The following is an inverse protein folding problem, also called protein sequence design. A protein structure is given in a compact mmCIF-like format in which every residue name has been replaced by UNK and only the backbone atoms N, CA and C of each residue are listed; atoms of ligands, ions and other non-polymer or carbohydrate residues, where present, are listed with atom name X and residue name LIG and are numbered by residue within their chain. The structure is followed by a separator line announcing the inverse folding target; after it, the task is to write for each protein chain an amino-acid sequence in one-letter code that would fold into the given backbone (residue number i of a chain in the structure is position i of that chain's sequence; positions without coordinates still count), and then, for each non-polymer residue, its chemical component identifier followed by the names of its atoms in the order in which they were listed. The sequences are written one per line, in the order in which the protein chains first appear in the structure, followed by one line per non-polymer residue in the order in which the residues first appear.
data_IF_098535078408
#
_entry.id   IF_098535078408
#
_cell.length_a   1.000
_cell.length_b   1.000
_cell.length_c   1.000
_cell.angle_alpha   90.00
_cell.angle_beta   90.00
_cell.angle_gamma   90.00
#
_symmetry.space_group_name_H-M   'P 1'
#
loop_
_entity.id
_entity.type
_entity.pdbx_description
1 polymer ?
#
# COMPACT_ATOMS: atom_id res chain seq x y z
N UNK A 1 -5.07 -15.53 40.65
CA UNK A 1 -4.36 -14.72 39.63
C UNK A 1 -3.33 -15.20 39.71
N UNK A 2 -2.51 -15.64 38.30
CA UNK A 2 -1.11 -15.48 38.26
C UNK A 2 -0.09 -14.25 38.34
N UNK A 3 0.64 -14.10 38.80
CA UNK A 3 1.58 -12.83 38.68
C UNK A 3 2.04 -12.61 37.48
N UNK A 4 0.99 -11.39 37.59
CA UNK A 4 1.29 -10.54 35.69
C UNK A 4 3.10 -10.74 35.27
N UNK A 5 3.60 -11.84 34.45
CA UNK A 5 4.69 -11.76 33.68
C UNK A 5 3.96 -10.55 32.76
N UNK A 6 5.50 -10.04 33.31
CA UNK A 6 5.80 -8.54 32.16
C UNK A 6 5.38 -9.16 30.96
N UNK A 7 4.33 -8.20 30.16
CA UNK A 7 4.74 -8.93 28.68
C UNK A 7 6.04 -8.28 28.05
N UNK A 8 6.29 -9.29 27.35
CA UNK A 8 7.52 -8.88 26.96
C UNK A 8 6.90 -9.40 24.99
N UNK A 9 7.10 -7.78 24.30
CA UNK A 9 7.19 -7.93 23.11
C UNK A 9 8.12 -8.64 22.41
N UNK A 10 7.78 -9.24 20.73
CA UNK A 10 9.19 -9.80 19.77
C UNK A 10 8.98 -8.53 18.72
N UNK A 11 9.47 -7.92 18.69
CA UNK A 11 10.10 -6.93 17.86
C UNK A 11 11.33 -7.69 16.37
N UNK A 12 11.19 -8.96 16.28
CA UNK A 12 12.06 -9.16 15.45
C UNK A 12 11.53 -8.95 13.96
N UNK A 13 10.23 -9.59 13.65
CA UNK A 13 9.16 -9.11 12.30
C UNK A 13 9.16 -7.29 12.05
N UNK A 14 9.02 -6.77 13.11
CA UNK A 14 9.12 -5.45 12.84
C UNK A 14 10.29 -4.97 12.48
N UNK A 15 11.56 -5.07 13.19
CA UNK A 15 12.81 -4.69 12.77
C UNK A 15 13.51 -5.03 11.44
N UNK A 16 12.77 -6.64 11.11
CA UNK A 16 12.70 -6.65 9.26
C UNK A 16 12.31 -5.62 8.22
N UNK A 17 11.34 -5.40 8.68
CA UNK A 17 10.41 -4.18 7.70
C UNK A 17 11.40 -3.13 8.03
N UNK A 18 11.59 -2.73 9.01
CA UNK A 18 12.06 -1.64 9.02
C UNK A 18 13.29 -1.17 8.40
N UNK A 19 13.93 -2.05 8.32
CA UNK A 19 15.52 -2.31 7.88
C UNK A 19 14.71 -2.31 6.40
N UNK A 20 13.97 -2.71 5.75
CA UNK A 20 13.60 -2.89 4.49
C UNK A 20 12.79 -1.29 4.16
N UNK A 21 12.02 -0.50 5.03
CA UNK A 21 11.64 0.87 4.93
C UNK A 21 13.19 1.56 4.57
N UNK A 22 13.70 1.61 5.57
CA UNK A 22 14.85 2.38 4.87
C UNK A 22 16.00 1.93 3.66
N UNK A 23 15.93 0.76 3.58
CA UNK A 23 16.71 0.26 2.40
C UNK A 23 16.16 0.59 1.03
N UNK A 24 14.14 0.89 0.99
CA UNK A 24 13.86 1.33 -0.20
C UNK A 24 14.08 2.58 -0.36
N UNK A 25 13.55 2.86 1.11
CA UNK A 25 12.88 4.50 1.00
C UNK A 25 14.79 4.89 0.35
N UNK A 26 16.10 4.85 0.65
CA UNK A 26 17.47 5.41 0.34
C UNK A 26 16.96 4.85 -1.59
N UNK A 27 16.63 3.57 -1.79
CA UNK A 27 16.74 3.44 -3.32
C UNK A 27 15.85 3.89 -4.14
N UNK A 28 14.73 3.89 -3.69
CA UNK A 28 13.55 4.55 -4.93
C UNK A 28 14.05 5.96 -4.66
N UNK A 29 14.36 6.66 -3.17
CA UNK A 29 14.45 8.11 -3.74
C UNK A 29 15.96 8.50 -4.26
N UNK A 30 16.77 7.82 -4.20
CA UNK A 30 18.02 8.04 -5.22
C UNK A 30 17.10 7.96 -6.60
N UNK A 31 16.92 6.37 -7.14
CA UNK A 31 15.96 6.54 -8.55
C UNK A 31 15.50 7.93 -8.96
N UNK A 32 14.31 8.16 -7.91
CA UNK A 32 13.94 9.57 -7.91
C UNK A 32 14.73 11.11 -8.16
N UNK A 33 15.76 10.91 -7.83
CA UNK A 33 16.92 11.93 -8.51
C UNK A 33 17.44 11.77 -9.56
N UNK A 34 17.53 10.74 -9.47
CA UNK A 34 17.95 10.20 -11.02
C UNK A 34 17.28 10.80 -12.11
N UNK A 35 15.60 10.14 -12.27
CA UNK A 35 14.90 10.54 -13.01
C UNK A 35 14.56 12.56 -13.42
N UNK A 36 14.93 12.79 -11.97
CA UNK A 36 14.63 14.24 -11.83
C UNK A 36 15.68 15.09 -12.86
N UNK A 37 16.99 14.13 -12.69
CA UNK A 37 18.02 14.52 -13.47
C UNK A 37 18.00 14.32 -14.79
N UNK A 38 17.25 13.35 -15.45
CA UNK A 38 16.66 13.18 -16.90
C UNK A 38 15.84 13.92 -17.47
N UNK A 39 14.90 14.25 -16.42
CA UNK A 39 14.00 15.37 -16.84
C UNK A 39 14.65 16.89 -17.40
N UNK A 40 15.67 17.43 -16.43
CA UNK A 40 16.76 18.01 -16.62
C UNK A 40 17.74 18.40 -17.99
N UNK A 41 18.28 17.14 -17.77
CA UNK A 41 19.48 16.88 -19.00
C UNK A 41 19.29 15.41 -19.82
N UNK A 42 18.62 15.50 -20.95
CA UNK A 42 18.17 14.14 -21.56
C UNK A 42 18.99 13.46 -21.54
N UNK A 43 20.45 13.70 -21.91
CA UNK A 43 21.49 12.98 -22.23
C UNK A 43 21.42 12.13 -21.08
N UNK A 44 21.15 12.11 -20.01
CA UNK A 44 21.40 11.41 -18.78
C UNK A 44 20.40 9.68 -19.25
N UNK A 45 19.60 9.84 -19.98
CA UNK A 45 18.59 8.84 -20.15
C UNK A 45 19.13 7.20 -20.89
N UNK A 46 20.52 7.45 -21.15
CA UNK A 46 20.80 6.37 -22.07
C UNK A 46 22.30 5.99 -21.50
N UNK A 47 22.53 6.51 -19.96
CA UNK A 47 24.06 6.35 -19.43
C UNK A 47 24.02 4.85 -19.11
N UNK A 48 22.79 3.72 -19.23
CA UNK A 48 22.84 2.23 -19.46
C UNK A 48 22.03 1.80 -20.51
N UNK A 49 22.08 2.66 -21.34
CA UNK A 49 21.47 1.94 -22.40
C UNK A 49 19.89 2.06 -22.57
N UNK A 50 19.00 1.48 -23.22
CA UNK A 50 17.96 1.56 -22.55
C UNK A 50 17.35 1.25 -21.70
N UNK A 51 17.83 0.50 -20.82
CA UNK A 51 17.39 -0.06 -18.84
C UNK A 51 16.95 1.32 -18.05
N UNK A 52 18.34 2.43 -18.91
CA UNK A 52 18.53 3.88 -17.70
C UNK A 52 17.27 4.42 -18.34
N UNK A 53 16.30 4.46 -19.40
CA UNK A 53 15.37 5.25 -19.60
C UNK A 53 14.22 5.92 -18.63
N UNK A 54 14.29 6.66 -18.73
CA UNK A 54 13.21 7.74 -17.84
C UNK A 54 11.95 6.66 -17.70
N UNK A 55 11.49 6.36 -19.17
CA UNK A 55 10.14 5.67 -19.45
C UNK A 55 9.98 4.29 -18.06
N UNK A 56 11.22 3.73 -17.99
CA UNK A 56 11.80 2.19 -17.46
C UNK A 56 11.97 2.75 -16.07
N UNK A 57 12.73 3.88 -15.68
CA UNK A 57 13.28 4.17 -14.19
C UNK A 57 11.90 4.91 -13.68
N UNK A 58 10.93 5.19 -14.03
CA UNK A 58 9.49 5.82 -13.87
C UNK A 58 9.16 5.10 -12.68
N UNK A 59 8.56 4.15 -13.09
CA UNK A 59 7.61 3.40 -12.65
C UNK A 59 8.24 2.23 -11.78
N UNK A 60 9.70 2.32 -11.95
CA UNK A 60 10.81 1.58 -10.75
C UNK A 60 10.78 2.61 -9.41
N UNK A 61 10.90 3.65 -9.79
CA UNK A 61 11.07 4.90 -8.73
C UNK A 61 9.22 4.76 -7.91
N UNK A 62 8.88 4.71 -8.65
CA UNK A 62 6.83 5.10 -8.19
C UNK A 62 6.73 3.58 -7.42
N UNK A 63 7.17 2.27 -8.15
CA UNK A 63 6.95 0.91 -6.69
C UNK A 63 8.09 0.94 -5.97
N UNK A 64 9.07 1.71 -5.98
CA UNK A 64 10.55 1.60 -4.55
C UNK A 64 9.93 2.56 -3.31
N UNK A 65 9.29 3.54 -4.46
CA UNK A 65 8.42 4.56 -3.51
C UNK A 65 7.44 3.71 -2.12
N UNK A 66 6.54 3.68 -3.31
CA UNK A 66 5.07 3.20 -2.33
C UNK A 66 5.29 1.96 -2.04
N UNK A 67 5.65 0.77 -2.77
CA UNK A 67 5.44 -0.70 -2.57
C UNK A 67 6.81 -0.93 -1.62
N UNK A 68 8.36 -0.35 -2.03
CA UNK A 68 8.94 -0.66 -1.01
C UNK A 68 9.38 0.88 0.16
N UNK A 69 9.03 1.71 0.26
CA UNK A 69 9.52 2.51 1.53
C UNK A 69 8.71 2.24 2.13
N UNK A 70 7.11 3.05 1.77
CA UNK A 70 5.83 3.31 2.25
C UNK A 70 5.09 2.03 2.82
N UNK A 71 4.94 1.11 1.85
CA UNK A 71 4.67 -0.45 2.72
C UNK A 71 5.14 -1.09 3.66
N UNK A 72 6.27 -1.16 3.55
CA UNK A 72 7.52 -1.73 4.56
C UNK A 72 7.00 -1.08 5.82
N UNK A 73 7.13 0.13 5.97
CA UNK A 73 6.94 1.06 7.18
C UNK A 73 5.60 0.49 7.79
N UNK A 74 4.76 0.95 6.66
CA UNK A 74 3.22 0.68 7.43
C UNK A 74 3.23 -1.07 8.12
N UNK A 75 3.98 -2.15 7.69
CA UNK A 75 4.32 -3.10 8.10
C UNK A 75 5.12 -3.50 9.01
N UNK A 76 6.29 -2.56 9.38
CA UNK A 76 7.20 -2.29 10.53
C UNK A 76 6.02 -2.10 11.69
N UNK A 77 5.57 -0.72 11.31
CA UNK A 77 4.62 -0.28 12.13
C UNK A 77 3.14 -0.79 12.86
N UNK A 78 2.98 -1.84 12.10
CA UNK A 78 1.84 -2.86 12.72
C UNK A 78 1.85 -3.86 13.60
N UNK A 79 3.70 -4.48 13.09
CA UNK A 79 4.10 -5.47 13.84
C UNK A 79 4.34 -5.07 15.30
N UNK A 80 4.57 -3.72 15.43
CA UNK A 80 4.85 -2.86 16.33
C UNK A 80 3.78 -2.67 16.91
N UNK A 81 2.83 -2.01 16.54
CA UNK A 81 2.02 -0.74 17.53
C UNK A 81 0.68 -2.34 17.63
N UNK A 82 0.63 -2.89 16.82
CA UNK A 82 -0.30 -4.21 17.24
C UNK A 82 -0.28 -4.77 18.18
N UNK A 83 0.62 -5.24 18.25
CA UNK A 83 1.20 -5.76 19.46
C UNK A 83 0.91 -5.27 21.38
N UNK A 84 1.06 -3.82 20.91
CA UNK A 84 1.46 -2.85 21.95
C UNK A 84 -0.23 -2.76 22.98
N UNK A 85 -1.12 -2.21 21.33
CA UNK A 85 -2.62 -1.46 21.50
C UNK A 85 -3.34 -3.03 21.54
N UNK A 86 -3.41 -4.03 21.22
CA UNK A 86 -4.05 -4.97 21.71
C UNK A 86 -3.33 -6.11 22.61
N UNK A 87 -2.70 -5.49 23.72
CA UNK A 87 -2.14 -5.97 24.58
C UNK A 87 -1.60 -7.68 24.61
N UNK A 88 -0.68 -8.00 23.02
CA UNK A 88 -0.25 -9.49 22.93
C UNK A 88 0.83 -9.41 22.39
N UNK A 89 1.78 -10.30 22.69
CA UNK A 89 3.09 -10.48 21.71
C UNK A 89 3.12 -11.54 20.86
N UNK A 90 3.99 -11.23 20.07
CA UNK A 90 3.91 -12.22 18.63
C UNK A 90 4.38 -13.89 19.18
N UNK A 91 4.95 -13.59 19.77
CA UNK A 91 6.19 -14.37 20.70
C UNK A 91 4.93 -15.64 21.19
N UNK A 92 4.07 -14.87 21.35
CA UNK A 92 2.77 -16.19 22.19
C UNK A 92 1.74 -16.93 21.01
N UNK A 93 2.40 -16.55 19.73
CA UNK A 93 1.48 -17.43 19.08
C UNK A 93 3.32 -17.74 18.27
N UNK A 94 3.28 -18.96 17.98
CA UNK A 94 4.29 -19.71 16.88
C UNK A 94 4.01 -19.45 15.54
N UNK A 95 2.40 -19.59 15.33
CA UNK A 95 2.12 -19.68 14.24
C UNK A 95 1.52 -17.87 13.85
N UNK A 96 1.56 -17.02 14.16
CA UNK A 96 1.37 -15.79 13.72
C UNK A 96 3.11 -15.61 13.66
N UNK A 97 3.57 -15.75 14.31
CA UNK A 97 5.18 -15.33 14.54
C UNK A 97 5.88 -16.27 13.23
N UNK A 98 5.53 -17.41 12.84
CA UNK A 98 5.67 -17.88 11.12
C UNK A 98 5.01 -16.74 10.76
N UNK A 99 4.03 -16.56 10.32
CA UNK A 99 3.35 -16.23 9.38
C UNK A 99 3.88 -15.05 9.14
N UNK A 100 3.90 -13.63 10.23
CA UNK A 100 5.21 -12.59 10.06
C UNK A 100 6.40 -12.25 9.27
N UNK A 101 7.13 -13.73 9.38
CA UNK A 101 8.60 -14.08 8.65
C UNK A 101 8.01 -14.51 7.57
N UNK A 102 6.95 -15.15 6.99
CA UNK A 102 6.94 -15.61 5.68
C UNK A 102 6.36 -14.15 5.08
N UNK A 103 5.64 -13.67 5.65
CA UNK A 103 5.19 -12.23 5.02
C UNK A 103 6.35 -11.46 4.73
N UNK A 104 7.41 -11.12 5.50
CA UNK A 104 8.52 -10.47 5.13
C UNK A 104 9.33 -11.33 4.21
N UNK A 105 9.73 -12.40 4.51
CA UNK A 105 10.42 -13.06 3.17
C UNK A 105 10.03 -13.35 1.87
N UNK A 106 8.34 -13.43 1.63
CA UNK A 106 7.78 -13.22 0.43
C UNK A 106 7.84 -11.76 0.16
N UNK A 107 7.65 -11.42 0.57
CA UNK A 107 7.16 -9.53 0.38
C UNK A 107 8.70 -9.25 0.21
N UNK A 108 9.97 -9.85 0.44
CA UNK A 108 11.35 -9.16 0.09
C UNK A 108 11.69 -9.88 -1.77
N UNK A 109 10.79 -11.33 -1.24
CA UNK A 109 11.19 -12.04 -2.94
C UNK A 109 10.80 -11.41 -4.22
N UNK A 110 8.96 -10.83 -3.96
CA UNK A 110 8.13 -10.20 -4.66
C UNK A 110 9.18 -8.62 -5.27
N UNK A 111 9.58 -8.11 -3.86
CA UNK A 111 10.03 -6.68 -4.18
C UNK A 111 11.31 -6.55 -5.44
N UNK A 112 12.09 -7.88 -5.01
CA UNK A 112 13.11 -7.93 -5.88
C UNK A 112 12.82 -8.42 -7.44
N UNK A 113 11.42 -9.10 -7.56
CA UNK A 113 11.35 -9.66 -8.52
C UNK A 113 10.25 -8.34 -9.54
N UNK A 114 9.99 -7.60 -8.77
CA UNK A 114 9.43 -6.37 -9.42
C UNK A 114 10.30 -5.21 -10.00
N UNK A 115 11.36 -5.27 -8.94
CA UNK A 115 12.65 -4.19 -9.43
C UNK A 115 12.91 -5.33 -11.11
N UNK A 116 13.61 -6.19 -11.05
CA UNK A 116 14.42 -6.53 -12.43
C UNK A 116 12.76 -6.58 -13.49
N UNK A 117 11.94 -7.09 -13.38
CA UNK A 117 10.56 -6.99 -14.46
C UNK A 117 10.28 -5.73 -14.87
N UNK A 118 10.20 -4.88 -14.35
CA UNK A 118 10.00 -3.42 -14.46
C UNK A 118 11.50 -2.85 -15.03
N UNK A 119 12.71 -3.41 -14.75
CA UNK A 119 14.01 -2.75 -15.23
C UNK A 119 13.79 -3.43 -16.59
N UNK A 120 13.44 -4.48 -17.08
CA UNK A 120 13.66 -5.26 -17.77
C UNK A 120 12.11 -4.62 -19.07
N UNK A 121 12.15 -3.74 -18.53
CA UNK A 121 10.43 -3.46 -19.16
C UNK A 121 8.98 -3.75 -19.55
N UNK A 122 8.71 -4.83 -18.35
CA UNK A 122 7.43 -6.00 -18.40
C UNK A 122 7.00 -4.86 -17.64
N UNK A 123 5.73 -4.62 -17.97
CA UNK A 123 4.44 -3.28 -17.40
C UNK A 123 3.21 -3.47 -18.14
N UNK A 124 2.42 -3.99 -17.24
CA UNK A 124 0.69 -3.10 -17.57
C UNK A 124 0.64 -2.11 -17.84
N UNK A 125 1.57 -0.81 -17.78
CA UNK A 125 1.21 0.81 -17.87
C UNK A 125 0.29 1.20 -17.25
N UNK A 126 -0.59 0.18 -16.19
CA UNK A 126 -1.19 0.81 -15.16
C UNK A 126 -0.68 1.60 -14.15
N UNK A 127 -0.88 3.22 -13.64
CA UNK A 127 0.00 3.93 -12.45
C UNK A 127 -0.34 2.54 -11.26
N UNK A 128 0.61 3.01 -10.89
CA UNK A 128 0.97 2.17 -9.29
C UNK A 128 0.40 0.96 -9.12
N UNK A 129 -0.22 0.10 -10.40
CA UNK A 129 -0.60 -1.28 -10.72
C UNK A 129 0.69 -1.77 -11.89
N UNK A 130 1.62 -1.29 -12.41
CA UNK A 130 2.86 -1.74 -13.15
C UNK A 130 3.29 -3.31 -13.06
N UNK A 131 2.99 -3.98 -12.02
CA UNK A 131 3.03 -5.47 -12.39
C UNK A 131 2.28 -6.25 -13.06
N UNK A 132 3.07 -7.29 -14.03
CA UNK A 132 2.52 -8.39 -14.43
C UNK A 132 1.81 -9.24 -13.43
N UNK A 133 0.81 -9.88 -14.15
CA UNK A 133 -0.32 -11.14 -13.00
C UNK A 133 0.05 -11.74 -12.48
N UNK A 134 1.88 -12.75 -12.79
CA UNK A 134 2.01 -13.26 -12.00
C UNK A 134 2.41 -12.88 -10.79
N UNK A 135 3.33 -11.41 -10.94
CA UNK A 135 3.49 -10.78 -9.24
C UNK A 135 1.92 -10.39 -8.60
N UNK A 136 1.50 -9.59 -9.52
CA UNK A 136 0.15 -9.28 -8.79
C UNK A 136 -0.54 -10.52 -8.08
N UNK A 137 -0.43 -11.46 -8.53
CA UNK A 137 -1.23 -13.01 -7.27
C UNK A 137 0.07 -13.01 -6.34
N UNK A 138 1.74 -13.48 -6.83
CA UNK A 138 2.29 -12.95 -5.66
C UNK A 138 2.24 -11.89 -4.29
N UNK A 139 1.63 -10.46 -4.48
CA UNK A 139 1.62 -9.47 -3.73
C UNK A 139 0.14 -9.68 -3.05
N UNK A 140 -0.80 -10.02 -3.96
CA UNK A 140 -1.97 -11.14 -3.25
C UNK A 140 -1.38 -11.69 -1.71
N UNK A 141 -0.69 -12.61 -2.40
CA UNK A 141 -0.67 -13.81 -1.34
C UNK A 141 0.20 -13.11 -0.41
N UNK A 142 1.10 -11.90 -0.59
CA UNK A 142 1.95 -11.09 0.19
C UNK A 142 0.73 -10.61 1.40
N UNK A 143 -0.55 -9.54 1.00
CA UNK A 143 -1.09 -9.38 1.42
C UNK A 143 -2.08 -10.00 1.87
N UNK A 144 -2.62 -10.99 1.99
CA UNK A 144 -3.21 -12.05 2.68
C UNK A 144 -2.31 -12.05 3.96
N UNK A 145 -1.16 -12.64 3.89
CA UNK A 145 -0.21 -13.06 5.12
C UNK A 145 -0.14 -11.63 6.07
N UNK A 146 -0.54 -10.74 5.57
CA UNK A 146 -0.57 -9.39 6.94
C UNK A 146 -2.20 -9.34 7.16
N UNK A 147 -3.32 -9.49 6.36
CA UNK A 147 -4.29 -9.86 6.86
C UNK A 147 -4.19 -10.59 8.01
N UNK A 148 -4.11 -11.74 7.64
CA UNK A 148 -3.72 -13.03 8.80
C UNK A 148 -3.29 -12.49 10.11
N UNK A 149 -1.97 -11.78 9.72
CA UNK A 149 -1.39 -11.30 10.90
C UNK A 149 -2.13 -10.00 11.79
N UNK A 150 -2.58 -9.52 11.03
CA UNK A 150 -4.02 -8.47 11.80
C UNK A 150 -4.94 -9.20 12.36
N UNK A 151 -5.88 -9.78 11.78
CA UNK A 151 -7.27 -10.49 12.34
C UNK A 151 -6.17 -11.88 13.34
N UNK A 152 -5.37 -12.57 13.38
CA UNK A 152 -4.77 -13.47 13.85
C UNK A 152 -4.21 -12.32 15.40
N UNK A 153 -3.45 -11.39 15.59
CA UNK A 153 -3.45 -10.55 16.82
C UNK A 153 -4.73 -10.53 17.52
N UNK A 154 -5.81 -9.86 16.48
CA UNK A 154 -7.12 -8.66 17.41
C UNK A 154 -7.87 -10.31 17.50
N UNK A 155 -7.54 -11.63 17.30
CA UNK A 155 -8.45 -12.62 18.32
C UNK A 155 -7.68 -13.00 18.75
N UNK A 156 -6.73 -13.27 19.56
CA UNK A 156 -6.02 -13.32 20.61
C UNK A 156 -5.39 -12.40 21.28
N UNK A 157 -5.98 -10.91 21.42
CA UNK A 157 -6.08 -10.05 21.71
C UNK A 157 -6.03 -9.94 23.65
N UNK A 158 -5.66 -9.22 24.52
CA UNK A 158 -6.26 -8.97 25.94
C UNK A 158 -7.39 -7.82 25.64
N UNK A 159 -6.99 -6.68 24.93
CA UNK A 159 -8.12 -5.67 25.01
C UNK A 159 -9.27 -5.82 24.81
N UNK A 160 -10.93 -5.49 25.50
CA UNK A 160 -11.85 -5.52 25.02
C UNK A 160 -11.81 -4.89 23.45
N UNK A 161 -11.56 -3.70 23.87
CA UNK A 161 -11.81 -2.64 22.43
C UNK A 161 -10.85 -2.00 21.83
N UNK A 162 -11.17 -1.71 20.44
CA UNK A 162 -9.96 -2.05 19.33
C UNK A 162 -9.67 -0.36 19.82
N UNK A 163 -8.77 -0.07 19.70
CA UNK A 163 -8.14 1.24 19.71
C UNK A 163 -8.25 1.76 18.22
N UNK A 164 -8.15 3.35 18.30
CA UNK A 164 -8.62 3.61 16.88
C UNK A 164 -7.53 3.22 15.89
N UNK A 165 -6.02 3.43 16.00
CA UNK A 165 -5.41 3.08 14.96
C UNK A 165 -5.21 1.57 14.29
N UNK A 166 -6.64 0.49 15.01
CA UNK A 166 -6.30 -1.08 14.62
C UNK A 166 -7.48 -0.60 13.33
N UNK A 167 -8.35 0.62 13.94
CA UNK A 167 -9.45 0.76 12.89
C UNK A 167 -8.94 1.13 11.62
N UNK A 168 -8.37 1.77 11.17
CA UNK A 168 -7.17 2.52 9.82
C UNK A 168 -6.39 1.06 9.21
N UNK A 169 -5.56 0.83 10.22
CA UNK A 169 -5.09 -0.53 10.05
C UNK A 169 -6.53 -1.68 9.23
N UNK A 170 -6.78 -2.21 9.74
CA UNK A 170 -8.66 -2.68 8.80
C UNK A 170 -8.81 -2.32 7.62
N UNK A 171 -8.67 -1.12 7.95
CA UNK A 171 -9.37 -0.18 6.80
C UNK A 171 -8.04 -0.22 5.24
N UNK A 172 -6.91 -0.18 5.77
CA UNK A 172 -5.61 -0.07 4.94
C UNK A 172 -6.00 -1.25 4.21
N UNK A 173 -5.83 -2.69 4.73
CA UNK A 173 -6.21 -3.72 4.44
C UNK A 173 -7.64 -4.00 3.77
N UNK A 174 -8.49 -3.68 4.02
CA UNK A 174 -9.59 -4.18 3.09
C UNK A 174 -9.45 -3.32 2.08
N UNK A 175 -9.62 -1.92 2.01
CA UNK A 175 -9.21 -1.02 1.40
C UNK A 175 -8.40 -1.24 -0.28
N UNK A 176 -7.22 -1.42 0.43
CA UNK A 176 -6.18 -1.87 -0.56
C UNK A 176 -6.46 -3.21 -1.67
N UNK A 177 -6.88 -4.11 -0.50
CA UNK A 177 -7.61 -5.81 -1.18
C UNK A 177 -8.50 -5.35 -2.09
N UNK A 178 -9.44 -4.89 -1.72
CA UNK A 178 -10.83 -4.71 -2.98
C UNK A 178 -10.16 -3.58 -3.82
N UNK A 179 -9.38 -3.00 -3.46
CA UNK A 179 -8.96 -2.00 -5.07
C UNK A 179 -8.29 -3.11 -5.91
N UNK A 180 -6.89 -3.05 -5.11
CA UNK A 180 -5.92 -4.20 -5.85
C UNK A 180 -6.84 -5.24 -7.17
N UNK A 181 -7.73 -6.50 -6.27
CA UNK A 181 -8.20 -7.01 -7.00
C UNK A 181 -9.07 -6.40 -7.76
N UNK A 182 -9.87 -5.64 -8.16
CA UNK A 182 -10.37 -4.79 -9.15
C UNK A 182 -9.58 -4.56 -9.86
N UNK A 183 -8.29 -3.60 -9.85
CA UNK A 183 -7.85 -2.90 -11.04
C UNK A 183 -7.08 -3.94 -11.65
N UNK A 184 -6.20 -4.70 -11.05
CA UNK A 184 -5.21 -5.95 -11.39
C UNK A 184 -6.19 -7.21 -12.10
N UNK A 185 -7.63 -7.26 -12.11
CA UNK A 185 -8.43 -7.77 -13.26
C UNK A 185 -7.83 -7.91 -15.03
N UNK A 186 -6.98 -8.75 -14.96
CA UNK A 186 -6.87 -8.92 -16.74
C UNK A 186 -6.52 -10.36 -16.85
N UNK A 187 -6.46 -10.55 -18.19
CA UNK A 187 -6.43 -11.49 -19.06
C UNK A 187 -4.46 -11.98 -19.45
N UNK A 188 -4.38 -12.78 -19.13
CA UNK A 188 -2.98 -13.19 -19.60
C UNK A 188 -3.19 -13.98 -20.86
N UNK A 189 -2.40 -13.30 -22.23
CA UNK A 189 -2.94 -13.54 -23.34
C UNK A 189 -1.96 -14.42 -23.82
N UNK A 190 -1.23 -15.45 -23.39
CA UNK A 190 -0.43 -16.78 -23.56
C UNK A 190 -1.60 -17.65 -23.49
N UNK A 191 -1.90 -17.26 -22.21
CA UNK A 191 -3.19 -18.51 -21.76
C UNK A 191 -4.27 -18.51 -22.86
N UNK A 192 -5.15 -17.33 -22.42
CA UNK A 192 -6.17 -17.07 -23.66
C UNK A 192 -6.22 -17.53 -25.00
N UNK A 193 -5.19 -16.64 -25.80
CA UNK A 193 -4.78 -16.50 -27.27
C UNK A 193 -3.68 -18.02 -27.75
N UNK A 194 -2.81 -18.30 -26.87
CA UNK A 194 -1.78 -18.99 -27.34
C UNK A 194 -0.84 -18.28 -28.04
N UNK A 195 -0.77 -16.96 -27.82
CA UNK A 195 0.32 -16.02 -28.27
C UNK A 195 1.02 -15.11 -28.05
N UNK A 196 1.91 -14.41 -27.37
CA UNK A 196 2.47 -13.15 -26.63
C UNK A 196 3.26 -13.43 -25.58
N UNK A 197 4.09 -13.09 -24.63
CA UNK A 197 5.06 -13.37 -23.85
C UNK A 197 4.26 -13.93 -22.86
N UNK A 198 5.05 -15.36 -21.48
CA UNK A 198 4.14 -15.64 -20.75
C UNK A 198 3.48 -14.46 -19.66
N UNK A 199 4.49 -13.80 -19.36
CA UNK A 199 4.55 -12.52 -18.19
C UNK A 199 3.08 -11.29 -19.04
N UNK A 200 2.87 -11.34 -20.07
CA UNK A 200 2.03 -10.29 -20.72
C UNK A 200 0.58 -10.83 -20.79
N UNK A 201 0.48 -9.62 -19.58
CA UNK A 201 -1.75 -9.42 -20.17
C UNK A 201 -2.22 -8.29 -20.21
N UNK A 202 -3.55 -8.04 -20.47
CA UNK A 202 -4.29 -7.20 -20.90
C UNK A 202 -5.69 -6.85 -20.11
N UNK A 203 -5.81 -5.64 -19.68
CA UNK A 203 -6.51 -5.20 -18.50
C UNK A 203 -7.99 -5.94 -19.21
N UNK A 204 -9.08 -5.65 -18.18
CA UNK A 204 -10.18 -6.80 -18.24
C UNK A 204 -11.35 -5.60 -18.80
N UNK A 205 -10.92 -4.13 -18.78
CA UNK A 205 -11.24 -2.74 -18.75
C UNK A 205 -10.77 -2.14 -20.29
N UNK A 206 -11.65 -1.76 -21.07
CA UNK A 206 -10.87 -0.62 -21.81
C UNK A 206 -11.32 0.68 -22.15
N UNK A 207 -10.77 1.55 -22.45
CA UNK A 207 -11.27 3.06 -22.47
C UNK A 207 -11.64 3.59 -21.59
N UNK A 208 -12.58 4.71 -21.17
CA UNK A 208 -12.98 5.44 -20.00
C UNK A 208 -13.75 4.63 -19.43
N UNK A 209 -14.08 3.36 -19.39
CA UNK A 209 -14.24 1.77 -17.96
C UNK A 209 -12.82 2.10 -17.55
N UNK A 210 -11.48 1.48 -18.02
CA UNK A 210 -10.39 1.37 -17.75
C UNK A 210 -9.59 2.52 -17.02
N UNK A 211 -10.03 3.54 -17.18
CA UNK A 211 -9.62 4.83 -16.81
C UNK A 211 -10.45 5.10 -15.42
N UNK A 212 -11.70 4.88 -15.44
CA UNK A 212 -12.28 5.12 -14.24
C UNK A 212 -11.93 4.50 -13.03
N UNK A 213 -11.54 2.79 -13.51
CA UNK A 213 -11.08 1.63 -12.76
C UNK A 213 -9.75 2.28 -12.04
N UNK A 214 -9.10 2.39 -12.48
CA UNK A 214 -7.32 2.94 -12.97
C UNK A 214 -7.71 4.14 -12.20
N UNK A 215 -8.16 5.43 -12.10
CA UNK A 215 -8.13 6.24 -10.92
C UNK A 215 -8.87 5.96 -9.89
N UNK A 216 -10.43 5.11 -9.98
CA UNK A 216 -10.64 4.58 -8.35
C UNK A 216 -9.69 4.28 -7.39
N UNK A 217 -8.43 2.99 -8.44
CA UNK A 217 -7.34 2.18 -7.72
C UNK A 217 -6.11 3.32 -7.25
N UNK A 218 -5.56 4.28 -8.79
CA UNK A 218 -4.67 5.16 -8.27
C UNK A 218 -5.65 5.77 -6.71
N UNK A 219 -5.77 6.87 -7.04
CA UNK A 219 -6.17 7.40 -5.90
C UNK A 219 -6.65 6.81 -4.29
N UNK A 220 -7.53 6.03 -4.91
CA UNK A 220 -7.47 4.88 -3.24
C UNK A 220 -6.20 4.82 -2.95
N UNK A 221 -5.28 4.05 -3.49
CA UNK A 221 -3.91 3.37 -3.37
C UNK A 221 -3.34 4.71 -2.45
N UNK A 222 -3.13 5.55 -2.87
CA UNK A 222 -2.88 6.78 -2.42
C UNK A 222 -3.11 6.95 -1.03
N UNK A 223 -4.75 7.03 -0.71
CA UNK A 223 -5.55 7.07 0.14
C UNK A 223 -5.28 6.31 0.91
N UNK A 224 -5.28 4.91 0.70
CA UNK A 224 -5.01 3.68 1.91
C UNK A 224 -3.50 3.90 2.53
N UNK A 225 -2.82 3.93 1.12
CA UNK A 225 -1.18 3.67 2.08
C UNK A 225 -0.52 5.10 2.34
N UNK A 226 -0.91 6.34 1.84
CA UNK A 226 -0.12 7.13 2.31
C UNK A 226 -0.95 7.92 3.46
N UNK A 227 -2.42 8.11 3.41
CA UNK A 227 -3.14 8.89 4.51
C UNK A 227 -3.98 8.06 5.52
N UNK A 228 -4.30 6.72 5.00
CA UNK A 228 -5.11 5.91 6.17
C UNK A 228 -4.00 4.97 7.39
N UNK A 229 -3.64 4.36 6.53
CA UNK A 229 -2.24 3.66 7.43
C UNK A 229 -1.35 4.74 8.20
N UNK A 230 -1.08 6.04 7.59
CA UNK A 230 -0.04 6.93 8.01
C UNK A 230 -1.12 7.20 8.99
N UNK A 231 -2.29 7.96 9.56
CA UNK A 231 -2.78 8.21 10.29
C UNK A 231 -3.03 7.21 11.31
N UNK A 232 -3.05 5.57 10.93
CA UNK A 232 -3.00 4.91 12.16
C UNK A 232 -1.52 4.77 13.08
N UNK A 233 -0.40 5.28 12.50
CA UNK A 233 0.89 5.27 12.90
C UNK A 233 0.67 6.50 14.03
N UNK A 234 0.10 7.74 12.98
CA UNK A 234 -0.19 9.05 14.11
C UNK A 234 -0.92 8.95 15.37
N UNK A 235 -2.00 8.35 15.09
CA UNK A 235 -2.78 8.03 16.31
C UNK A 235 -2.08 7.24 17.29
N UNK A 236 -0.72 6.32 17.18
CA UNK A 236 -0.12 5.62 17.98
C UNK A 236 1.19 6.59 18.40
N UNK A 237 1.66 6.79 17.69
CA UNK A 237 3.42 7.50 18.05
C UNK A 237 2.98 9.59 18.65
N UNK A 238 1.87 9.94 17.96
CA UNK A 238 1.85 11.51 18.23
C UNK A 238 1.67 11.55 19.40
N UNK A 239 0.61 10.57 20.70
CA UNK A 239 0.35 10.46 21.54
C UNK A 239 1.14 9.90 22.50
N UNK A 240 1.64 8.75 21.93
CA UNK A 240 3.23 8.27 22.87
C UNK A 240 4.00 9.04 23.23
N UNK A 241 4.84 9.77 21.99
CA UNK A 241 5.78 10.88 22.35
C UNK A 241 5.59 12.06 23.29
N UNK A 242 4.08 12.40 23.05
CA UNK A 242 4.12 13.62 23.48
C UNK A 242 3.34 13.42 24.93
N UNK A 243 2.71 12.29 25.37
CA UNK A 243 2.62 11.61 26.44
C UNK A 243 1.28 12.51 26.89
N UNK A 244 0.79 13.26 26.21
CA UNK A 244 -0.76 13.48 26.18
C UNK A 244 -1.89 12.71 25.44
N UNK A 245 -2.81 12.49 25.95
CA UNK A 245 -4.21 12.10 25.56
C UNK A 245 -4.43 12.34 24.14
N UNK A 246 -5.42 11.26 23.23
CA UNK A 246 -5.91 11.94 22.52
C UNK A 246 -6.88 12.40 22.30
N UNK A 247 -7.03 14.09 21.82
CA UNK A 247 -8.19 14.96 21.68
C UNK A 247 -9.16 14.48 21.06
N UNK A 248 -10.25 14.79 21.32
CA UNK A 248 -11.57 14.71 20.72
C UNK A 248 -11.97 13.31 20.35
N UNK A 249 -12.62 11.83 20.88
CA UNK A 249 -12.83 10.42 20.71
C UNK A 249 -13.87 10.82 19.23
N UNK A 250 -14.89 12.13 19.92
CA UNK A 250 -15.86 11.82 18.32
C UNK A 250 -15.54 12.24 17.42
N UNK A 251 -13.94 13.16 17.12
CA UNK A 251 -13.49 13.49 16.09
C UNK A 251 -13.07 12.18 15.31
N UNK A 252 -12.15 11.68 16.04
CA UNK A 252 -11.62 10.59 15.77
C UNK A 252 -12.52 9.87 14.42
N UNK A 253 -13.72 8.95 15.36
CA UNK A 253 -14.90 8.38 14.55
C UNK A 253 -15.71 9.63 13.48
N UNK A 254 -15.65 10.56 13.91
CA UNK A 254 -15.81 11.60 12.08
C UNK A 254 -14.92 11.30 11.34
N UNK A 255 -13.79 12.15 11.61
CA UNK A 255 -12.78 11.73 10.59
C UNK A 255 -12.32 9.77 10.17
N UNK A 256 -12.49 9.04 10.83
CA UNK A 256 -12.57 7.23 10.06
C UNK A 256 -13.19 7.30 9.63
N UNK A 257 -15.12 7.38 9.84
CA UNK A 257 -16.16 6.92 9.18
C UNK A 257 -16.17 8.49 7.62
N UNK A 258 -16.18 9.61 7.64
CA UNK A 258 -16.20 10.74 6.68
C UNK A 258 -15.02 10.33 5.80
N UNK A 259 -14.03 9.71 6.12
CA UNK A 259 -12.62 9.47 5.30
C UNK A 259 -12.98 7.94 4.62
N UNK A 260 -13.71 6.81 5.37
CA UNK A 260 -13.64 6.06 4.70
C UNK A 260 -14.88 5.73 3.85
N UNK A 261 -15.80 6.74 3.53
CA UNK A 261 -16.87 6.96 2.53
C UNK A 261 -16.40 7.76 1.48
N UNK A 262 -15.79 9.26 1.70
CA UNK A 262 -15.97 9.99 0.98
C UNK A 262 -14.39 9.48 0.37
N UNK A 263 -13.35 9.29 0.56
CA UNK A 263 -12.17 9.18 -0.12
C UNK A 263 -12.54 8.12 -1.33
N UNK A 264 -13.35 7.19 -1.48
CA UNK A 264 -13.38 6.15 -2.52
C UNK A 264 -13.81 7.12 -3.58
N UNK A 265 -15.27 7.90 -3.70
CA UNK A 265 -15.39 9.00 -4.60
C UNK A 265 -14.32 9.67 -5.55
N UNK A 266 -13.52 10.33 -5.38
CA UNK A 266 -12.33 10.95 -5.33
C UNK A 266 -11.84 10.80 -6.61
N UNK A 267 -11.56 9.62 -7.17
CA UNK A 267 -10.94 9.07 -8.31
C UNK A 267 -11.37 9.83 -9.38
N UNK A 268 -12.87 10.34 -9.64
CA UNK A 268 -13.03 10.81 -10.90
C UNK A 268 -12.11 12.46 -10.80
N UNK A 269 -11.55 13.21 -9.96
CA UNK A 269 -10.81 14.48 -10.10
C UNK A 269 -9.60 13.90 -10.66
N UNK A 270 -8.71 12.79 -11.22
CA UNK A 270 -7.66 12.56 -11.99
C UNK A 270 -8.29 12.41 -13.96
N UNK A 271 -9.54 12.89 -14.00
CA UNK A 271 -10.39 12.82 -14.95
C UNK A 271 -11.00 14.06 -15.59
N UNK A 272 -10.98 14.98 -15.40
CA UNK A 272 -11.30 15.95 -15.90
C UNK A 272 -10.97 16.28 -16.69
N UNK A 273 -12.17 17.05 -17.85
CA UNK A 273 -11.90 17.25 -19.07
C UNK A 273 -11.48 15.87 -19.99
N UNK A 274 -11.93 14.79 -19.56
CA UNK A 274 -11.48 13.51 -20.55
C UNK A 274 -12.50 13.03 -21.48
N UNK A 275 -12.49 11.82 -21.79
CA UNK A 275 -13.58 10.92 -22.39
C UNK A 275 -14.48 10.72 -21.13
N UNK A 276 -13.96 10.36 -20.06
CA UNK A 276 -15.14 10.23 -19.45
C UNK A 276 -16.84 10.79 -19.28
N UNK A 277 -17.45 10.41 -18.43
CA UNK A 277 -18.69 11.37 -18.47
C UNK A 277 -19.12 12.30 -17.68
N UNK A 278 -19.58 13.30 -18.00
CA UNK A 278 -19.39 14.84 -16.73
C UNK A 278 -19.74 14.55 -15.93
N UNK A 279 -20.96 13.38 -15.65
CA UNK A 279 -21.57 12.95 -14.02
C UNK A 279 -20.45 12.66 -12.96
N UNK A 280 -19.73 11.83 -13.74
CA UNK A 280 -18.79 11.07 -13.32
C UNK A 280 -17.49 12.33 -12.90
N UNK A 281 -16.48 12.70 -13.23
CA UNK A 281 -15.91 13.56 -13.67
C UNK A 281 -16.46 15.14 -12.27
N UNK A 282 -17.71 15.23 -12.44
CA UNK A 282 -18.82 16.23 -11.16
C UNK A 282 -18.68 15.48 -9.59
N UNK A 283 -19.23 13.93 -9.66
CA UNK A 283 -18.97 13.62 -8.28
C UNK A 283 -17.50 13.58 -7.83
N UNK A 284 -16.70 13.37 -8.62
CA UNK A 284 -15.03 13.46 -8.60
C UNK A 284 -15.07 14.53 -7.83
N UNK A 285 -14.99 15.68 -8.36
CA UNK A 285 -14.66 16.96 -7.84
C UNK A 285 -15.73 16.95 -6.60
N UNK A 286 -17.07 17.07 -6.17
CA UNK A 286 -17.66 17.63 -5.17
C UNK A 286 -16.85 16.80 -3.63
N UNK A 287 -16.84 15.41 -3.80
CA UNK A 287 -16.62 14.54 -3.02
C UNK A 287 -15.23 14.79 -2.71
N UNK A 288 -13.81 15.44 -3.67
CA UNK A 288 -12.64 15.75 -3.44
C UNK A 288 -12.89 17.48 -2.61
N UNK A 289 -13.89 17.89 -2.89
CA UNK A 289 -13.62 19.15 -2.18
C UNK A 289 -14.14 18.75 -0.53
N UNK A 290 -15.39 17.99 -0.51
CA UNK A 290 -16.03 17.29 1.04
C UNK A 290 -14.78 16.85 1.87
N UNK A 291 -14.04 16.21 0.72
CA UNK A 291 -12.86 15.29 1.76
C UNK A 291 -11.98 16.45 2.74
N UNK A 292 -11.99 17.51 2.34
CA UNK A 292 -11.36 18.25 3.31
C UNK A 292 -11.46 17.67 4.76
N UNK A 293 -12.78 17.54 5.17
CA UNK A 293 -13.97 17.74 6.30
C UNK A 293 -12.88 16.51 7.02
N UNK A 294 -13.07 15.09 6.72
CA UNK A 294 -12.46 14.32 7.43
C UNK A 294 -10.78 14.29 7.19
N UNK A 295 -10.20 15.16 6.79
CA UNK A 295 -9.01 14.90 6.42
C UNK A 295 -7.97 15.48 7.11
N UNK A 296 -8.61 16.98 7.64
CA UNK A 296 -8.31 17.90 8.70
C UNK A 296 -8.57 18.05 9.97
#
# INVERSE_FOLDING_TARGET
MRPSQLLHYDYSVAKLFMFATILFGIIGMVVGVVIAFQMACPELNYIAGEYSAFGRLRPLHTNGIIFGFMLSGIFATWYYIGQRVLKVSMSESPFLMFIGKLHFWLYMLVMVLAVVTLFMGESTAKEYAELEWPLDIAVVVVWVLWGVSIFGLIGIRREKTLYISVWYYIATFLGVAMLYLFNNMEVPTRLVSGYGSWLHSVSMYAGSNDALVQWWYGHNAVAFVFTVAIIAQIYYFLPKESGQPIFSYKLSLFSFWGLMFIYLWAGGHHLIYSATPDWMQTMGSVFSIVLILPSW
#
